data_IF_892967787018
#
_entry.id   IF_892967787018
#
_cell.length_a   1.000
_cell.length_b   1.000
_cell.length_c   1.000
_cell.angle_alpha   90.00
_cell.angle_beta   90.00
_cell.angle_gamma   90.00
#
_symmetry.space_group_name_H-M   'P 1'
#
loop_
_entity.id
_entity.type
_entity.pdbx_description
1 polymer ?
#
# COMPACT_ATOMS: atom_id res chain seq x y z
N UNK A 1 15.49 29.80 -4.90
CA UNK A 1 14.87 29.12 -3.90
C UNK A 1 14.48 27.67 -4.18
N UNK A 2 14.88 27.20 -3.42
CA UNK A 2 14.88 25.45 -3.69
C UNK A 2 13.49 25.04 -3.06
N UNK A 3 12.01 24.55 -3.58
CA UNK A 3 11.00 24.21 -3.26
C UNK A 3 11.37 23.24 -2.18
N UNK A 4 10.74 23.76 -1.04
CA UNK A 4 11.32 22.70 0.32
C UNK A 4 10.36 21.11 -0.17
N UNK A 5 10.61 19.90 -0.20
CA UNK A 5 10.01 18.66 -0.64
C UNK A 5 8.93 18.41 0.96
N UNK A 6 7.76 18.41 0.52
CA UNK A 6 6.16 17.77 1.19
C UNK A 6 6.59 16.40 1.99
N UNK A 7 5.94 16.96 2.93
CA UNK A 7 6.14 15.20 4.07
C UNK A 7 5.99 13.87 3.32
N UNK A 8 5.47 13.87 2.68
CA UNK A 8 4.41 12.60 1.78
C UNK A 8 5.62 11.94 1.02
N UNK A 9 6.44 13.29 -0.03
CA UNK A 9 7.48 12.94 -0.72
C UNK A 9 9.39 12.53 0.26
N UNK A 10 9.51 13.18 1.27
CA UNK A 10 10.49 12.80 2.18
C UNK A 10 10.25 11.14 3.02
N UNK A 11 8.78 11.24 3.02
CA UNK A 11 8.35 9.55 3.77
C UNK A 11 8.95 8.81 2.27
N UNK A 12 8.68 9.42 1.14
CA UNK A 12 8.84 8.17 -0.07
C UNK A 12 10.22 7.80 -0.42
N UNK A 13 11.13 8.78 0.57
CA UNK A 13 12.52 8.65 0.27
C UNK A 13 13.05 7.97 0.89
N UNK A 14 12.42 8.41 2.59
CA UNK A 14 12.78 7.63 3.44
C UNK A 14 13.00 6.10 3.11
N UNK A 15 11.61 5.55 2.39
CA UNK A 15 10.88 4.35 2.18
C UNK A 15 12.07 3.56 1.36
N UNK A 16 12.51 4.25 0.28
CA UNK A 16 13.32 4.18 -0.63
C UNK A 16 14.88 3.76 0.34
N UNK A 17 15.40 4.52 1.03
CA UNK A 17 16.50 4.31 1.65
C UNK A 17 16.51 3.42 2.73
N UNK A 18 15.29 2.49 2.87
CA UNK A 18 15.02 1.68 3.55
C UNK A 18 15.03 0.27 2.89
N UNK A 19 14.98 0.50 1.59
CA UNK A 19 14.69 -0.76 0.59
C UNK A 19 16.42 -0.85 0.18
N UNK A 20 17.45 0.40 0.05
CA UNK A 20 18.35 0.13 -0.56
C UNK A 20 19.60 -0.48 0.87
N UNK A 21 18.81 0.31 2.29
CA UNK A 21 19.57 -0.52 3.37
C UNK A 21 19.50 -2.10 3.41
N UNK A 22 18.26 -2.66 3.16
CA UNK A 22 17.96 -3.83 3.25
C UNK A 22 18.87 -4.66 2.18
N UNK A 23 19.18 -4.00 1.24
CA UNK A 23 19.75 -4.66 -0.28
C UNK A 23 21.40 -4.36 0.10
N UNK A 24 21.90 -3.45 0.43
CA UNK A 24 23.38 -3.54 0.83
C UNK A 24 23.33 -4.24 1.72
N UNK A 25 22.55 -4.52 2.64
CA UNK A 25 23.79 -5.59 3.85
C UNK A 25 23.18 -6.93 3.47
N UNK A 26 21.50 -6.73 2.85
CA UNK A 26 21.60 -8.35 2.46
C UNK A 26 22.92 -8.83 1.57
N UNK A 27 23.25 -8.42 0.34
CA UNK A 27 24.47 -8.71 -0.37
C UNK A 27 25.48 -8.73 0.98
N UNK A 28 25.86 -7.83 1.50
CA UNK A 28 26.94 -7.78 2.59
C UNK A 28 27.03 -8.94 3.30
N UNK A 29 25.84 -9.76 3.86
CA UNK A 29 25.41 -10.53 4.62
C UNK A 29 25.84 -12.22 3.92
N UNK A 30 25.29 -12.13 2.38
CA UNK A 30 25.64 -13.30 1.62
C UNK A 30 27.46 -13.69 0.94
N UNK A 31 28.00 -12.06 0.99
CA UNK A 31 29.35 -11.99 0.96
C UNK A 31 29.84 -12.60 1.90
N UNK A 32 29.70 -11.97 3.12
CA UNK A 32 30.16 -12.94 4.66
C UNK A 32 30.21 -14.11 5.06
N UNK A 33 28.78 -14.74 4.55
CA UNK A 33 28.56 -16.39 4.16
C UNK A 33 29.55 -17.01 3.43
N UNK A 34 29.58 -16.37 2.75
CA UNK A 34 31.01 -17.06 1.36
C UNK A 34 32.23 -16.92 1.75
N UNK A 35 32.68 -16.00 2.53
CA UNK A 35 33.93 -15.73 2.99
C UNK A 35 33.78 -16.93 4.26
N UNK A 36 32.92 -17.14 4.81
CA UNK A 36 32.81 -17.49 5.97
C UNK A 36 33.19 -19.64 5.55
N UNK A 37 31.93 -19.82 4.61
CA UNK A 37 32.10 -21.29 3.82
C UNK A 37 33.34 -21.61 3.29
N UNK A 38 34.10 -20.72 2.55
CA UNK A 38 35.13 -20.76 1.99
C UNK A 38 36.77 -21.17 3.05
N UNK A 39 36.81 -20.26 4.32
CA UNK A 39 37.69 -20.77 5.14
C UNK A 39 37.39 -21.53 5.60
N UNK A 40 35.95 -22.38 6.22
CA UNK A 40 35.68 -23.44 6.97
C UNK A 40 36.06 -25.02 5.96
N UNK A 41 36.14 -24.65 4.39
CA UNK A 41 36.53 -25.46 3.84
C UNK A 41 37.89 -25.63 3.06
N UNK A 42 38.79 -24.34 3.31
CA UNK A 42 39.94 -24.19 3.80
C UNK A 42 40.84 -24.76 4.75
N UNK A 43 40.18 -24.76 6.10
CA UNK A 43 40.57 -25.39 7.32
C UNK A 43 40.05 -26.92 6.85
N UNK A 44 39.36 -27.14 6.63
CA UNK A 44 39.07 -28.79 6.62
C UNK A 44 40.20 -29.39 5.45
N UNK A 45 40.38 -29.44 4.94
CA UNK A 45 41.54 -29.47 3.54
C UNK A 45 42.59 -29.52 4.00
N UNK A 46 43.23 -28.34 4.92
CA UNK A 46 44.17 -28.32 5.58
C UNK A 46 44.42 -29.35 6.44
N UNK A 47 43.58 -29.35 7.41
CA UNK A 47 43.57 -30.21 8.38
C UNK A 47 44.07 -31.63 8.53
N UNK A 48 43.25 -32.01 7.05
CA UNK A 48 43.62 -33.67 6.64
C UNK A 48 45.22 -33.28 6.14
N UNK A 49 45.57 -32.43 5.32
CA UNK A 49 47.00 -32.49 5.38
C UNK A 49 48.11 -32.02 5.96
N UNK A 50 47.46 -31.33 7.11
CA UNK A 50 48.48 -31.57 8.82
C UNK A 50 48.29 -33.32 9.20
N UNK A 51 47.40 -33.72 9.10
CA UNK A 51 47.32 -35.25 9.57
C UNK A 51 48.55 -36.36 8.71
N UNK A 52 48.43 -35.75 7.31
CA UNK A 52 49.21 -36.32 6.19
C UNK A 52 50.78 -36.00 6.97
N UNK A 53 50.92 -34.61 6.88
CA UNK A 53 52.00 -34.02 7.22
C UNK A 53 52.80 -34.54 8.41
N UNK A 54 52.01 -34.33 9.93
CA UNK A 54 51.84 -35.56 10.90
C UNK A 54 52.74 -36.92 10.69
N UNK A 55 52.22 -37.85 9.78
CA UNK A 55 52.48 -39.13 10.04
C UNK A 55 54.01 -38.92 9.20
N UNK A 56 54.33 -38.34 8.11
CA UNK A 56 55.34 -38.07 7.56
C UNK A 56 56.34 -37.80 8.14
N UNK A 57 56.23 -36.52 8.99
CA UNK A 57 57.20 -36.63 10.34
C UNK A 57 57.32 -36.92 11.18
N UNK A 58 56.25 -37.99 11.59
CA UNK A 58 56.85 -39.30 12.93
C UNK A 58 57.73 -40.12 11.61
N UNK A 59 57.29 -40.29 10.45
CA UNK A 59 58.41 -41.30 9.81
C UNK A 59 59.89 -40.63 9.18
N UNK A 60 60.08 -39.39 10.16
CA UNK A 60 60.98 -38.27 9.69
C UNK A 60 60.91 -38.60 8.51
N UNK A 61 60.64 -38.42 7.83
CA UNK A 61 60.13 -37.88 5.82
C UNK A 61 60.09 -36.53 6.02
N UNK A 62 59.74 -35.75 6.90
CA UNK A 62 59.72 -34.14 7.19
C UNK A 62 60.32 -33.25 8.28
N UNK A 63 60.85 -32.10 7.98
CA UNK A 63 61.08 -32.43 9.42
C UNK A 63 60.21 -31.26 10.09
N UNK A 64 60.77 -31.03 11.37
CA UNK A 64 59.69 -30.33 12.67
C UNK A 64 58.92 -29.33 11.92
N UNK A 65 59.90 -28.27 11.72
CA UNK A 65 59.70 -26.47 11.01
C UNK A 65 58.75 -26.74 9.66
N UNK A 66 58.65 -27.97 8.98
CA UNK A 66 57.46 -27.66 8.09
C UNK A 66 56.50 -28.19 8.53
N UNK A 67 56.33 -29.60 9.47
CA UNK A 67 54.77 -29.52 10.27
C UNK A 67 54.54 -28.44 10.96
N UNK A 68 54.97 -27.49 11.81
CA UNK A 68 54.70 -26.07 12.75
C UNK A 68 54.52 -25.18 11.82
N UNK A 69 54.81 -24.98 11.37
CA UNK A 69 54.75 -24.12 9.25
C UNK A 69 53.18 -23.99 9.48
N UNK A 70 52.57 -25.70 8.97
CA UNK A 70 51.69 -25.52 7.98
C UNK A 70 50.54 -25.83 9.46
N UNK A 71 51.18 -25.92 10.57
CA UNK A 71 49.67 -26.38 11.78
C UNK A 71 49.59 -24.64 11.84
N UNK A 72 50.79 -23.74 12.07
CA UNK A 72 50.11 -22.28 12.60
C UNK A 72 49.35 -21.89 11.24
N UNK A 73 49.71 -22.30 10.03
CA UNK A 73 49.09 -21.64 9.34
C UNK A 73 47.60 -21.82 9.35
N UNK A 74 47.52 -22.74 9.62
CA UNK A 74 45.88 -23.57 9.88
C UNK A 74 45.15 -22.77 11.19
N UNK A 75 45.85 -22.62 12.00
CA UNK A 75 45.51 -21.96 13.31
C UNK A 75 45.24 -20.29 13.29
N UNK A 76 45.80 -19.85 12.17
CA UNK A 76 46.32 -18.67 11.77
C UNK A 76 44.75 -18.66 10.81
N UNK A 77 44.20 -19.08 10.23
CA UNK A 77 43.11 -19.49 9.28
C UNK A 77 41.79 -19.91 10.42
N UNK A 78 41.91 -20.81 10.96
CA UNK A 78 40.75 -20.60 12.57
C UNK A 78 40.36 -19.19 13.23
N UNK A 79 41.49 -18.54 13.30
CA UNK A 79 41.24 -16.78 13.92
C UNK A 79 40.61 -16.39 12.88
N UNK A 80 40.59 -15.80 11.74
CA UNK A 80 40.18 -15.44 10.98
C UNK A 80 38.73 -16.00 10.46
N UNK A 81 38.94 -17.47 10.63
CA UNK A 81 36.89 -17.53 10.77
C UNK A 81 36.14 -17.32 11.65
N UNK A 82 36.82 -17.16 12.80
CA UNK A 82 35.99 -16.65 14.08
C UNK A 82 35.74 -14.99 13.80
N UNK A 83 36.73 -14.35 13.58
CA UNK A 83 36.61 -13.27 12.62
C UNK A 83 35.66 -12.73 11.86
N UNK A 84 35.42 -13.37 10.64
CA UNK A 84 34.26 -13.87 9.87
C UNK A 84 33.17 -14.02 10.06
N UNK A 85 33.11 -15.08 11.44
CA UNK A 85 31.44 -15.39 11.74
C UNK A 85 31.22 -14.21 12.64
N UNK A 86 31.78 -13.44 13.63
CA UNK A 86 31.70 -12.52 14.35
C UNK A 86 31.27 -11.04 13.12
N UNK A 87 31.40 -11.11 12.00
CA UNK A 87 31.45 -9.93 11.27
C UNK A 87 29.59 -10.14 10.68
N UNK A 88 29.52 -11.59 10.56
CA UNK A 88 28.36 -11.56 10.31
C UNK A 88 26.58 -11.26 10.85
N UNK A 89 27.21 -11.25 12.51
CA UNK A 89 26.34 -10.35 13.77
C UNK A 89 26.12 -9.20 13.48
N UNK A 90 27.81 -8.81 13.63
CA UNK A 90 27.76 -7.29 13.25
C UNK A 90 27.19 -6.15 12.12
N UNK A 91 27.23 -6.98 10.76
CA UNK A 91 26.22 -6.66 9.90
C UNK A 91 24.70 -6.45 9.93
N UNK A 92 24.36 -7.65 11.17
CA UNK A 92 23.05 -7.55 11.43
C UNK A 92 22.41 -6.24 12.33
N UNK A 93 23.49 -6.41 13.40
CA UNK A 93 23.73 -4.95 14.48
C UNK A 93 23.33 -3.87 13.79
N UNK A 94 24.35 -3.12 12.90
CA UNK A 94 24.72 -2.24 11.79
C UNK A 94 23.67 -1.65 10.87
N UNK A 95 23.20 -2.85 10.62
CA UNK A 95 21.50 -2.88 9.95
C UNK A 95 20.48 -1.75 10.87
N UNK A 96 20.80 -2.59 12.02
CA UNK A 96 19.26 -2.44 13.04
C UNK A 96 19.52 -1.09 12.98
N UNK A 97 20.98 -0.28 13.17
CA UNK A 97 21.27 1.24 13.69
C UNK A 97 21.10 2.26 12.56
N UNK A 98 20.86 1.45 10.91
CA UNK A 98 20.54 2.31 10.01
C UNK A 98 19.37 2.48 10.45
N UNK A 99 18.37 1.52 9.91
CA UNK A 99 17.14 1.69 10.44
C UNK A 99 16.61 2.58 11.42
N UNK A 100 17.13 2.44 12.80
CA UNK A 100 17.29 2.92 13.50
C UNK A 100 17.10 4.46 13.16
N UNK A 101 17.77 5.00 12.34
CA UNK A 101 17.92 6.65 11.99
C UNK A 101 16.84 6.79 11.26
N UNK A 102 16.27 6.03 9.81
CA UNK A 102 15.79 6.07 9.38
C UNK A 102 14.26 6.17 9.74
N UNK A 103 13.55 5.52 10.87
CA UNK A 103 12.93 5.34 11.69
C UNK A 103 12.78 6.89 12.46
N UNK A 104 13.78 7.26 12.86
CA UNK A 104 13.85 8.54 14.25
C UNK A 104 13.50 9.78 12.88
N UNK A 105 13.99 9.92 11.76
CA UNK A 105 13.47 10.78 10.45
C UNK A 105 12.19 10.37 10.08
N UNK A 106 11.51 9.75 10.05
CA UNK A 106 10.25 9.33 9.78
C UNK A 106 9.03 9.64 10.93
N UNK A 107 9.57 9.43 12.01
CA UNK A 107 8.75 9.76 13.03
C UNK A 107 8.59 11.52 13.26
N UNK A 108 9.65 12.19 12.64
CA UNK A 108 9.69 13.14 13.04
C UNK A 108 8.62 14.18 12.01
N UNK A 109 8.89 13.15 10.84
CA UNK A 109 7.64 13.68 9.75
C UNK A 109 6.43 13.44 9.84
N UNK A 110 6.04 12.40 10.76
CA UNK A 110 4.18 12.20 11.43
C UNK A 110 3.78 13.16 11.12
N UNK A 111 3.76 13.85 12.10
CA UNK A 111 2.54 15.06 12.47
C UNK A 111 2.58 15.84 11.00
N UNK A 112 3.33 15.88 10.15
CA UNK A 112 3.61 16.68 9.04
C UNK A 112 2.64 16.46 7.72
N UNK A 113 2.98 15.05 7.48
CA UNK A 113 2.33 13.81 7.02
C UNK A 113 1.06 13.46 7.15
N UNK A 114 0.40 13.67 8.01
CA UNK A 114 -1.08 13.33 8.82
C UNK A 114 -2.08 14.72 8.78
N UNK A 115 -0.90 15.81 8.44
CA UNK A 115 -2.13 17.32 8.03
C UNK A 115 -1.95 17.23 6.60
N UNK A 116 -0.90 16.85 5.79
CA UNK A 116 -1.05 16.81 4.57
C UNK A 116 -1.89 15.78 3.82
N UNK A 117 -1.79 14.98 4.56
CA UNK A 117 -2.75 13.56 4.21
C UNK A 117 -4.53 13.75 4.77
N UNK A 118 -4.83 14.80 5.46
CA UNK A 118 -6.12 14.80 6.12
C UNK A 118 -6.43 16.25 5.46
N UNK A 119 -5.91 17.15 4.98
CA UNK A 119 -5.80 18.15 3.75
C UNK A 119 -5.89 17.86 2.59
N UNK A 120 -5.26 16.86 2.48
CA UNK A 120 -5.61 16.22 0.37
C UNK A 120 -7.00 15.28 0.92
N UNK A 121 -7.04 14.30 2.03
CA UNK A 121 -8.53 13.30 1.28
C UNK A 121 -9.60 14.59 2.12
N UNK A 122 -9.30 16.12 2.67
CA UNK A 122 -10.86 16.22 2.63
C UNK A 122 -10.72 17.30 1.52
N UNK A 123 -10.00 17.39 0.84
CA UNK A 123 -10.05 18.73 -0.45
C UNK A 123 -10.64 17.64 -1.95
N UNK A 124 -10.13 16.31 -1.75
CA UNK A 124 -10.11 15.25 -2.36
C UNK A 124 -12.15 14.34 -2.24
N UNK A 125 -12.88 14.74 -0.41
CA UNK A 125 -14.04 14.47 -0.63
C UNK A 125 -14.81 15.38 -0.84
N UNK A 126 -14.63 16.70 -0.82
CA UNK A 126 -15.27 18.18 -1.11
C UNK A 126 -15.99 18.10 -2.94
N UNK A 127 -14.23 17.65 -3.58
CA UNK A 127 -14.70 17.57 -5.15
C UNK A 127 -15.74 16.19 -5.20
N UNK A 128 -15.51 15.02 -4.99
CA UNK A 128 -16.15 14.19 -5.10
C UNK A 128 -17.98 14.90 -4.79
N UNK A 129 -18.42 15.05 -3.24
CA UNK A 129 -19.84 15.50 -3.19
C UNK A 129 -20.10 16.30 -4.43
N UNK A 130 -19.46 17.61 -4.49
CA UNK A 130 -19.93 18.39 -5.80
C UNK A 130 -20.00 18.20 -6.83
N UNK A 131 -19.25 16.53 -7.08
CA UNK A 131 -19.73 16.07 -8.08
C UNK A 131 -20.96 15.08 -8.21
N UNK A 132 -21.58 14.76 -7.22
CA UNK A 132 -22.47 14.64 -6.48
C UNK A 132 -23.68 15.01 -6.89
N UNK A 133 -23.47 16.38 -6.29
CA UNK A 133 -24.24 17.24 -6.12
C UNK A 133 -24.75 17.42 -7.39
N UNK A 134 -23.86 17.93 -8.70
CA UNK A 134 -23.84 18.29 -10.05
C UNK A 134 -24.50 17.37 -10.83
N UNK A 135 -24.66 15.96 -10.44
CA UNK A 135 -24.73 14.87 -10.95
C UNK A 135 -26.40 15.06 -10.63
N UNK A 136 -27.17 14.45 -9.09
CA UNK A 136 -27.82 14.61 -8.95
C UNK A 136 -29.25 16.04 -9.39
N UNK A 137 -28.77 17.39 -9.42
CA UNK A 137 -29.00 18.41 -9.96
C UNK A 137 -29.38 17.81 -11.82
N UNK A 138 -28.25 17.67 -12.66
CA UNK A 138 -28.73 17.03 -14.11
C UNK A 138 -29.86 16.31 -13.93
N UNK A 139 -29.84 15.25 -13.10
CA UNK A 139 -31.01 14.56 -13.21
C UNK A 139 -32.39 15.21 -12.94
N UNK A 140 -32.52 15.82 -12.13
CA UNK A 140 -33.27 16.71 -11.82
C UNK A 140 -33.93 17.68 -12.78
N UNK A 141 -33.02 18.41 -13.34
CA UNK A 141 -33.07 18.99 -14.61
C UNK A 141 -34.20 18.93 -15.62
N UNK A 142 -33.43 17.46 -16.08
CA UNK A 142 -33.98 16.37 -16.73
C UNK A 142 -35.62 16.07 -16.88
N UNK A 143 -35.23 15.32 -15.62
CA UNK A 143 -36.52 15.15 -14.89
C UNK A 143 -37.74 16.01 -15.25
N UNK A 144 -37.68 17.08 -15.00
CA UNK A 144 -38.57 18.81 -14.43
C UNK A 144 -39.45 18.35 -15.87
N UNK A 145 -38.80 18.28 -16.99
CA UNK A 145 -39.14 18.33 -18.35
C UNK A 145 -40.35 16.78 -18.92
N UNK A 146 -39.94 15.65 -18.36
CA UNK A 146 -40.76 14.52 -18.32
C UNK A 146 -41.39 14.28 -17.42
N UNK A 147 -41.65 14.71 -16.24
CA UNK A 147 -42.40 14.30 -14.82
C UNK A 147 -43.50 14.78 -15.15
N UNK A 148 -44.02 16.06 -15.79
CA UNK A 148 -45.21 16.63 -16.29
C UNK A 148 -45.92 15.67 -17.31
N UNK A 149 -45.19 15.16 -18.45
CA UNK A 149 -45.91 14.80 -19.48
C UNK A 149 -46.11 12.96 -18.86
N UNK A 150 -45.73 12.65 -18.08
CA UNK A 150 -46.02 11.27 -18.06
C UNK A 150 -47.10 11.53 -16.82
N UNK A 151 -47.31 12.19 -15.79
CA UNK A 151 -48.34 12.63 -15.22
C UNK A 151 -49.52 12.94 -15.77
N UNK A 152 -49.66 13.55 -16.82
CA UNK A 152 -50.73 13.63 -18.06
C UNK A 152 -51.36 12.45 -18.15
N UNK A 153 -50.93 11.11 -17.97
CA UNK A 153 -51.44 9.75 -18.56
C UNK A 153 -52.08 9.45 -17.40
N UNK A 154 -51.74 9.58 -16.02
CA UNK A 154 -52.70 9.42 -14.99
C UNK A 154 -53.61 10.31 -14.87
N UNK A 155 -53.52 11.56 -14.80
CA UNK A 155 -54.97 12.34 -15.16
C UNK A 155 -55.90 12.07 -16.21
N UNK A 156 -55.46 11.56 -17.16
CA UNK A 156 -56.58 11.21 -18.53
C UNK A 156 -57.18 9.69 -17.27
N UNK A 157 -56.66 8.78 -17.10
CA UNK A 157 -56.98 7.33 -16.06
C UNK A 157 -57.70 8.29 -14.85
N UNK A 158 -57.54 9.31 -14.07
CA UNK A 158 -58.14 9.68 -13.20
C UNK A 158 -59.68 10.38 -13.85
N UNK A 159 -59.48 11.10 -15.01
CA UNK A 159 -60.38 11.51 -15.78
C UNK A 159 -62.07 10.31 -16.03
N UNK A 160 -60.85 9.58 -16.43
CA UNK A 160 -62.02 8.26 -17.16
C UNK A 160 -62.63 7.57 -15.97
N UNK A 161 -62.30 7.89 -14.51
CA UNK A 161 -62.98 7.13 -13.41
C UNK A 161 -63.96 8.60 -13.02
N UNK A 162 -63.67 9.46 -13.60
CA UNK A 162 -64.87 10.58 -12.33
C UNK A 162 -65.86 10.66 -13.99
N UNK A 163 -65.41 10.09 -14.93
CA UNK A 163 -66.61 10.04 -16.19
C UNK A 163 -67.20 8.54 -15.87
N UNK A 164 -66.73 7.74 -15.18
CA UNK A 164 -67.68 6.24 -14.92
C UNK A 164 -67.55 5.81 -15.83
N UNK A 165 -66.38 5.59 -16.89
CA UNK A 165 -66.23 5.36 -17.86
C UNK A 165 -65.30 3.66 -17.34
N UNK A 166 -64.49 4.04 -16.04
CA UNK A 166 -63.59 2.72 -15.49
C UNK A 166 -64.22 3.35 -13.67
N UNK A 167 -64.10 1.81 -13.03
CA UNK A 167 -64.28 1.97 -11.78
C UNK A 167 -62.95 2.36 -10.66
N UNK A 168 -61.94 2.38 -11.34
CA UNK A 168 -60.89 2.74 -10.55
C UNK A 168 -59.43 2.98 -11.76
N UNK A 169 -58.58 4.09 -11.16
CA UNK A 169 -57.67 4.11 -11.98
C UNK A 169 -56.29 3.09 -11.82
N UNK A 170 -55.70 2.35 -12.62
CA UNK A 170 -54.37 1.83 -12.73
C UNK A 170 -52.97 2.73 -13.46
N UNK A 171 -53.11 3.86 -13.67
CA UNK A 171 -52.21 4.13 -13.88
C UNK A 171 -51.11 5.10 -13.15
N UNK A 172 -50.30 4.55 -13.01
CA UNK A 172 -48.92 5.21 -11.99
C UNK A 172 -48.13 6.08 -13.02
N UNK A 173 -47.59 6.74 -11.95
CA UNK A 173 -46.41 7.69 -12.86
C UNK A 173 -45.29 6.54 -12.93
N UNK A 174 -44.02 6.51 -13.33
CA UNK A 174 -43.11 6.11 -13.34
C UNK A 174 -42.28 6.32 -11.96
N UNK A 175 -42.71 5.49 -11.34
CA UNK A 175 -41.97 5.20 -10.02
C UNK A 175 -40.56 5.50 -10.21
N UNK A 176 -39.99 6.69 -9.83
CA UNK A 176 -38.63 6.74 -9.42
C UNK A 176 -38.01 5.27 -9.32
N UNK A 177 -38.62 4.68 -8.28
CA UNK A 177 -37.68 3.31 -7.95
C UNK A 177 -37.41 2.35 -9.34
N UNK A 178 -38.74 1.84 -9.88
CA UNK A 178 -38.50 1.25 -11.53
C UNK A 178 -37.91 1.81 -12.25
N UNK A 179 -37.81 3.39 -12.61
CA UNK A 179 -37.15 3.68 -13.81
C UNK A 179 -35.41 3.60 -13.43
N UNK A 180 -35.15 3.78 -12.07
CA UNK A 180 -33.95 3.62 -11.98
C UNK A 180 -33.35 1.97 -11.80
N UNK A 181 -34.24 1.29 -11.30
CA UNK A 181 -34.00 -0.12 -11.39
C UNK A 181 -33.63 -1.03 -12.69
N UNK A 182 -34.63 -0.65 -13.48
CA UNK A 182 -34.69 -1.19 -14.70
C UNK A 182 -33.51 -0.26 -15.57
N UNK A 183 -32.93 0.70 -15.45
CA UNK A 183 -31.79 1.51 -15.95
C UNK A 183 -30.29 1.54 -15.46
N UNK A 184 -29.73 1.16 -14.15
CA UNK A 184 -28.93 1.29 -13.55
C UNK A 184 -28.17 -0.22 -13.03
N UNK A 185 -27.63 -1.14 -13.74
CA UNK A 185 -26.95 -1.75 -13.40
C UNK A 185 -26.01 -1.40 -12.34
N UNK A 186 -26.67 -2.44 -10.98
CA UNK A 186 -25.53 -2.78 -10.05
C UNK A 186 -24.45 -2.62 -10.24
N UNK A 187 -23.31 -1.74 -9.80
CA UNK A 187 -21.87 -1.26 -9.66
C UNK A 187 -21.59 0.02 -8.53
N UNK A 188 -21.07 -1.41 -7.40
CA UNK A 188 -20.19 -0.15 -5.97
C UNK A 188 -19.14 0.72 -6.63
N UNK A 189 -19.39 1.86 -5.80
CA UNK A 189 -18.12 2.39 -5.45
C UNK A 189 -18.58 3.96 -5.80
N UNK A 190 -19.32 4.59 -5.67
CA UNK A 190 -19.88 5.93 -5.18
C UNK A 190 -21.45 5.98 -4.78
N UNK A 191 -22.05 5.27 -3.51
CA UNK A 191 -23.42 5.29 -3.79
C UNK A 191 -23.91 6.57 -3.15
N UNK A 192 -24.40 7.42 -4.52
CA UNK A 192 -25.64 7.76 -4.13
C UNK A 192 -26.79 6.73 -3.88
N UNK A 193 -27.48 6.87 -2.88
CA UNK A 193 -28.55 5.74 -2.52
C UNK A 193 -29.69 6.35 -3.52
N UNK A 194 -30.11 5.14 -3.49
CA UNK A 194 -31.67 4.90 -4.06
C UNK A 194 -32.65 6.09 -3.74
N UNK A 195 -32.76 6.27 -2.06
CA UNK A 195 -33.11 7.13 -1.41
C UNK A 195 -32.82 8.69 -2.55
N UNK A 196 -31.33 8.81 -2.12
CA UNK A 196 -31.25 10.39 -2.15
C UNK A 196 -31.30 10.72 -4.11
N UNK A 197 -31.10 9.54 -4.60
CA UNK A 197 -32.12 9.91 -6.20
C UNK A 197 -33.28 10.38 -6.23
N UNK A 198 -34.12 9.51 -5.73
CA UNK A 198 -35.73 9.57 -5.21
C UNK A 198 -36.15 10.83 -4.87
N UNK A 199 -35.48 11.32 -3.67
CA UNK A 199 -35.24 12.20 -2.97
C UNK A 199 -35.19 13.89 -4.09
N UNK A 200 -33.99 13.38 -5.26
CA UNK A 200 -33.29 14.53 -5.98
C UNK A 200 -34.79 14.77 -6.62
N UNK A 201 -35.20 13.57 -7.45
CA UNK A 201 -35.87 13.59 -8.59
C UNK A 201 -37.33 14.32 -8.08
N UNK A 202 -37.64 13.52 -7.54
CA UNK A 202 -39.23 13.38 -6.84
C UNK A 202 -39.03 15.20 -6.19
N UNK A 203 -38.81 15.16 -5.32
CA UNK A 203 -38.52 16.29 -4.08
C UNK A 203 -37.82 17.88 -4.75
N UNK A 204 -37.36 17.39 -5.47
CA UNK A 204 -35.83 18.43 -5.81
C UNK A 204 -35.28 19.03 -4.33
N UNK A 205 -35.06 18.29 -3.40
CA UNK A 205 -34.63 18.32 -2.16
C UNK A 205 -33.18 17.52 -2.19
N UNK A 206 -31.88 18.53 -2.09
CA UNK A 206 -30.06 17.69 -1.70
C UNK A 206 -30.17 17.76 -0.34
N UNK A 207 -29.96 16.74 0.61
CA UNK A 207 -29.93 17.18 1.94
C UNK A 207 -29.28 17.72 2.46
N UNK A 208 -29.62 18.58 3.54
CA UNK A 208 -28.51 20.29 3.86
C UNK A 208 -27.52 19.32 4.38
N UNK A 209 -27.10 18.33 4.97
CA UNK A 209 -25.86 18.28 5.08
C UNK A 209 -24.34 18.01 3.76
N UNK A 210 -25.70 17.37 2.75
CA UNK A 210 -24.33 17.69 1.83
C UNK A 210 -24.23 19.11 0.85
N UNK A 211 -25.37 19.92 1.33
CA UNK A 211 -24.75 21.32 0.90
C UNK A 211 -24.45 22.35 1.74
N UNK A 212 -24.07 21.79 3.15
CA UNK A 212 -23.29 22.66 4.45
C UNK A 212 -21.73 21.97 3.78
N UNK A 213 -21.93 20.36 3.87
CA UNK A 213 -20.44 19.57 3.35
C UNK A 213 -19.63 20.49 2.10
N UNK A 214 -20.20 21.09 1.20
CA UNK A 214 -19.55 21.73 0.08
C UNK A 214 -18.91 23.40 0.32
N UNK A 215 -19.96 23.75 1.18
CA UNK A 215 -19.54 25.30 1.61
C UNK A 215 -17.95 24.98 1.88
#
# INVERSE_FOLDING_TARGET
>A
MTKQKTAVQQLKELHNETKEIHATYAKAKENAQQEVETLTQEIADGEEHIQELYKSYVLNMVSLEAYQAERKAIDDKKAVLHVAQKKIADIDGLMKEELKKVHSKAKGLSAEYDREKDKFIADKKKKLLKMKYEYLKAIHAEAKEIFPVEYQRVWVSELEVELGMKPYSHATYVNTDNFLEAHLPYRPGCTVTKEEVVDAYVKGTVKRELKEAIK
#
